data_IF_244232747572
#
_entry.id   IF_244232747572
#
_cell.length_a   1.000
_cell.length_b   1.000
_cell.length_c   1.000
_cell.angle_alpha   90.00
_cell.angle_beta   90.00
_cell.angle_gamma   90.00
#
_symmetry.space_group_name_H-M   'P 1'
#
loop_
_entity.id
_entity.type
_entity.pdbx_description
1 polymer ?
#
# COMPACT_ATOMS: atom_id res chain seq x y z
N UNK A 1 -23.15 -1.50 23.18
CA UNK A 1 -22.58 -0.86 22.06
C UNK A 1 -22.96 -1.60 20.95
N UNK A 2 -23.80 -1.08 19.62
CA UNK A 2 -23.90 -2.59 18.83
C UNK A 2 -23.01 -3.05 18.10
N UNK A 3 -22.71 -3.94 17.29
CA UNK A 3 -21.73 -4.35 16.72
C UNK A 3 -21.55 -3.69 14.92
N UNK A 4 -20.56 -3.35 15.05
CA UNK A 4 -20.57 -2.50 13.89
C UNK A 4 -21.11 -3.35 12.54
N UNK A 5 -22.72 -2.86 11.95
CA UNK A 5 -23.22 -3.26 11.61
C UNK A 5 -22.60 -3.78 9.74
N UNK A 6 -21.72 -3.15 9.15
CA UNK A 6 -20.93 -2.93 7.94
C UNK A 6 -19.94 -4.42 8.54
N UNK A 7 -19.78 -5.30 7.05
CA UNK A 7 -18.70 -5.88 7.44
C UNK A 7 -17.25 -5.17 7.21
N UNK A 8 -15.96 -5.76 7.80
CA UNK A 8 -14.29 -5.30 7.62
C UNK A 8 -14.69 -4.62 6.06
N UNK A 9 -13.45 -3.12 5.70
CA UNK A 9 -13.45 -3.21 4.57
C UNK A 9 -12.92 -2.30 3.91
N UNK A 10 -11.91 -2.15 2.86
CA UNK A 10 -10.94 -1.10 2.55
C UNK A 10 -11.70 -0.04 0.64
N UNK A 11 -11.12 0.68 1.23
CA UNK A 11 -11.22 1.10 -0.42
C UNK A 11 -9.78 1.24 -1.57
N UNK A 12 -9.99 0.92 -2.98
CA UNK A 12 -8.84 0.96 -3.52
C UNK A 12 -9.35 2.01 -4.93
N UNK A 13 -8.89 2.55 -5.61
CA UNK A 13 -9.44 3.40 -6.84
C UNK A 13 -8.95 2.25 -8.15
N UNK A 14 -9.97 2.45 -8.75
CA UNK A 14 -10.42 1.25 -10.17
C UNK A 14 -8.69 1.16 -10.68
N UNK A 15 -8.01 1.89 -11.04
CA UNK A 15 -6.89 2.08 -11.97
C UNK A 15 -5.73 1.02 -11.23
N UNK A 16 -5.72 0.79 -9.28
CA UNK A 16 -5.11 -0.36 -9.59
C UNK A 16 -4.98 -1.71 -9.74
N UNK A 17 -6.07 -1.90 -9.78
CA UNK A 17 -6.40 -3.16 -10.70
C UNK A 17 -6.25 -3.34 -12.38
N UNK A 18 -7.01 -2.36 -13.00
CA UNK A 18 -6.82 -1.79 -14.42
C UNK A 18 -5.84 -1.55 -14.72
N UNK A 19 -4.72 -1.12 -14.40
CA UNK A 19 -3.95 -0.31 -15.13
C UNK A 19 -2.60 -1.00 -13.99
N UNK A 20 -2.61 -0.94 -13.09
CA UNK A 20 -1.48 -1.50 -12.28
C UNK A 20 -1.56 -2.82 -11.89
N UNK A 21 -2.30 -3.88 -12.21
CA UNK A 21 -2.01 -5.15 -11.72
C UNK A 21 -2.20 -5.43 -10.59
N UNK A 22 -2.34 -4.87 -9.85
CA UNK A 22 -3.01 -5.06 -8.09
C UNK A 22 -4.37 -5.86 -8.28
N UNK A 23 -3.64 -7.46 -7.41
CA UNK A 23 -4.08 -8.64 -7.24
C UNK A 23 -4.61 -8.03 -5.65
N UNK A 24 -5.70 -9.46 -5.52
CA UNK A 24 -6.01 -9.29 -3.89
C UNK A 24 -5.91 -11.06 -3.63
N UNK A 25 -5.78 -11.63 -2.71
CA UNK A 25 -5.55 -10.87 -1.84
C UNK A 25 -4.26 -10.58 -1.61
N UNK A 26 -3.93 -9.09 -1.18
CA UNK A 26 -2.47 -8.64 -1.12
C UNK A 26 -1.24 -9.60 -0.70
N UNK A 27 0.21 -9.53 -1.45
CA UNK A 27 0.88 -10.24 -1.44
C UNK A 27 1.69 -9.91 0.34
N UNK A 28 2.75 -10.70 0.89
CA UNK A 28 3.15 -10.48 1.89
C UNK A 28 3.81 -8.93 2.21
N UNK A 29 4.71 -8.86 1.38
CA UNK A 29 5.10 -7.34 0.89
C UNK A 29 4.19 -6.04 0.64
N UNK A 30 3.17 -6.49 0.28
CA UNK A 30 2.22 -5.08 0.34
C UNK A 30 1.88 -4.99 1.13
N UNK A 31 1.49 -5.77 2.30
CA UNK A 31 0.67 -5.85 3.55
C UNK A 31 1.49 -5.09 4.70
N UNK A 32 2.48 -5.70 4.56
CA UNK A 32 3.61 -5.06 5.43
C UNK A 32 4.18 -3.91 4.84
N UNK A 33 4.68 -3.68 3.81
CA UNK A 33 4.38 -1.77 3.65
C UNK A 33 3.57 -0.97 3.94
N UNK A 34 1.98 -1.28 3.83
CA UNK A 34 0.63 -1.07 3.88
C UNK A 34 0.55 -0.54 6.27
N UNK A 35 1.10 -1.88 6.16
CA UNK A 35 1.24 -1.69 7.73
C UNK A 35 2.21 -0.47 8.38
N UNK A 36 3.53 -0.48 7.89
CA UNK A 36 4.90 0.15 7.91
C UNK A 36 4.66 1.64 7.64
N UNK A 37 3.81 1.66 6.91
CA UNK A 37 3.38 3.54 6.79
C UNK A 37 2.30 3.77 7.65
N UNK A 38 1.84 2.77 8.35
CA UNK A 38 0.01 3.12 8.84
C UNK A 38 -0.90 3.27 7.79
N UNK A 39 -0.93 3.14 6.68
CA UNK A 39 -1.83 3.87 5.91
C UNK A 39 -2.71 2.37 5.15
N UNK A 40 -4.35 3.14 4.64
CA UNK A 40 -4.96 2.26 4.06
C UNK A 40 -3.86 2.43 2.50
N UNK A 41 -4.55 1.28 1.31
CA UNK A 41 -4.42 0.70 0.22
C UNK A 41 -4.47 2.75 -1.21
N UNK A 42 -5.78 3.16 -0.46
CA UNK A 42 -6.51 4.03 -1.54
C UNK A 42 -5.44 5.85 -0.66
N UNK A 43 -4.78 5.37 0.30
CA UNK A 43 -4.15 6.77 0.48
C UNK A 43 -2.77 6.38 -0.40
N UNK A 44 -2.61 5.51 -0.75
CA UNK A 44 -1.28 5.32 -1.66
C UNK A 44 -1.45 5.79 -3.07
N UNK A 45 -0.34 6.99 -3.41
CA UNK A 45 -0.98 7.29 -5.37
C UNK A 45 -0.59 6.05 -5.82
N UNK A 46 -1.33 6.12 -7.42
CA UNK A 46 -1.15 5.34 -8.08
C UNK A 46 0.75 4.74 -8.31
N UNK A 47 1.44 5.77 -8.67
CA UNK A 47 2.55 5.26 -8.83
C UNK A 47 3.30 4.87 -8.15
N UNK A 48 2.63 4.92 -6.57
CA UNK A 48 3.95 4.80 -5.97
C UNK A 48 3.23 3.18 -5.70
N UNK A 49 2.26 2.51 -5.37
CA UNK A 49 1.68 1.23 -6.45
C UNK A 49 2.39 0.65 -7.19
N UNK A 50 2.73 1.42 -8.38
CA UNK A 50 3.42 1.15 -9.48
C UNK A 50 5.12 0.58 -8.71
N UNK A 51 5.56 1.08 -8.02
CA UNK A 51 7.31 0.79 -7.93
C UNK A 51 7.10 -0.15 -6.84
N UNK A 52 6.27 -0.78 -5.99
CA UNK A 52 6.00 -1.74 -5.31
C UNK A 52 5.69 -2.88 -6.49
N UNK A 53 5.06 -2.86 -7.19
CA UNK A 53 5.20 -3.72 -8.58
C UNK A 53 5.96 -4.11 -9.17
N UNK A 54 6.40 -3.07 -9.85
CA UNK A 54 7.78 -3.27 -10.44
C UNK A 54 9.21 -3.79 -9.29
N UNK A 55 9.27 -3.60 -7.87
CA UNK A 55 10.34 -4.14 -6.78
C UNK A 55 9.89 -5.47 -7.06
N UNK A 56 8.66 -6.48 -7.01
CA UNK A 56 8.12 -7.47 -6.90
C UNK A 56 8.52 -8.26 -8.22
N UNK A 57 8.36 -7.59 -9.49
CA UNK A 57 8.19 -8.43 -10.40
C UNK A 57 9.94 -8.01 -11.12
N UNK A 58 10.59 -7.43 -10.26
CA UNK A 58 12.31 -7.07 -10.31
C UNK A 58 12.82 -8.54 -9.65
N UNK A 59 12.50 -8.43 -8.61
CA UNK A 59 12.99 -9.48 -7.57
C UNK A 59 12.99 -11.01 -8.24
N UNK A 60 11.73 -11.22 -8.44
CA UNK A 60 10.87 -12.51 -9.45
C UNK A 60 11.85 -12.77 -10.21
N UNK A 61 12.36 -11.74 -11.50
CA UNK A 61 13.35 -11.95 -12.22
C UNK A 61 14.47 -12.22 -12.31
N UNK A 62 15.28 -11.35 -11.16
CA UNK A 62 16.26 -12.00 -10.75
C UNK A 62 16.60 -13.07 -9.68
N UNK A 63 15.44 -13.60 -9.22
CA UNK A 63 15.73 -14.72 -8.74
C UNK A 63 15.81 -14.07 -7.04
N UNK A 64 15.37 -12.96 -6.47
CA UNK A 64 15.94 -12.42 -4.94
C UNK A 64 14.33 -12.68 -4.49
N UNK A 65 14.53 -12.74 -2.75
CA UNK A 65 13.27 -12.29 -1.89
C UNK A 65 12.57 -10.96 -2.45
N UNK A 66 11.69 -10.79 -2.39
CA UNK A 66 10.76 -9.42 -2.19
C UNK A 66 11.45 -8.65 -0.72
N UNK A 67 12.05 -7.73 -0.46
CA UNK A 67 12.74 -7.56 1.09
C UNK A 67 11.68 -6.68 1.38
N UNK A 68 10.81 -5.87 2.59
CA UNK A 68 10.56 -4.25 2.77
C UNK A 68 11.34 -3.50 3.07
N UNK A 69 12.91 -3.90 3.53
CA UNK A 69 14.05 -3.07 4.03
C UNK A 69 14.79 -2.93 2.86
N UNK A 70 14.79 -3.23 1.95
CA UNK A 70 15.52 -3.14 0.69
C UNK A 70 14.53 -2.32 0.12
N UNK A 71 13.63 -2.48 -0.30
CA UNK A 71 12.79 -1.42 -1.01
C UNK A 71 12.59 -0.10 -0.23
N UNK A 72 12.72 0.10 1.46
CA UNK A 72 12.72 1.37 1.66
C UNK A 72 14.44 1.83 1.72
N UNK A 73 15.18 1.32 1.46
CA UNK A 73 16.92 1.74 1.45
C UNK A 73 16.80 2.55 0.05
N UNK A 74 15.76 2.56 -1.23
CA UNK A 74 15.75 2.68 -2.42
C UNK A 74 14.49 3.97 -2.53
N UNK A 75 13.47 4.01 -1.50
CA UNK A 75 12.32 4.96 -1.93
C UNK A 75 12.97 5.68 -0.54
N UNK A 76 11.83 7.15 -0.20
CA UNK A 76 10.72 7.91 0.57
C UNK A 76 9.51 8.33 0.35
N UNK A 77 9.31 8.25 1.58
CA UNK A 77 7.68 8.61 1.92
C UNK A 77 7.36 10.07 1.82
N UNK A 78 6.65 10.92 0.64
CA UNK A 78 6.40 12.00 1.11
C UNK A 78 4.72 12.08 0.78
N UNK A 79 4.48 13.24 2.35
CA UNK A 79 3.10 13.14 2.70
C UNK A 79 2.11 14.09 1.80
N UNK A 80 1.51 14.27 1.15
CA UNK A 80 0.63 15.26 0.59
C UNK A 80 0.08 16.80 1.40
N UNK A 81 -0.58 17.62 1.48
CA UNK A 81 -1.39 18.45 2.07
C UNK A 81 -2.16 17.84 3.25
N UNK A 82 -1.71 18.16 4.54
CA UNK A 82 -3.31 17.17 5.74
C UNK A 82 -4.51 18.37 4.97
N UNK A 83 -5.92 17.65 5.66
CA UNK A 83 -5.85 16.34 6.53
C UNK A 83 -6.12 15.04 5.66
N UNK A 84 -5.80 15.29 4.53
CA UNK A 84 -6.22 13.93 3.24
C UNK A 84 -5.29 13.75 2.41
N UNK A 85 -3.63 14.28 2.61
CA UNK A 85 -3.00 13.82 2.04
C UNK A 85 -2.49 12.94 1.44
N UNK A 86 -2.80 12.85 -0.39
CA UNK A 86 -2.19 11.56 -0.92
C UNK A 86 -0.57 11.14 -0.34
N UNK A 87 0.03 9.98 -0.09
CA UNK A 87 1.43 9.36 0.09
C UNK A 87 2.03 8.82 -1.38
N UNK A 88 2.86 9.43 -1.85
CA UNK A 88 3.87 9.45 -2.22
C UNK A 88 4.96 9.01 -2.51
N UNK A 89 5.36 7.92 -3.05
CA UNK A 89 6.81 7.40 -3.15
C UNK A 89 7.98 8.01 -4.08
N UNK A 90 9.27 8.34 -3.77
CA UNK A 90 10.26 8.95 -4.79
C UNK A 90 11.68 8.13 -4.54
N UNK A 91 12.16 7.96 -5.26
CA UNK A 91 13.62 7.69 -5.02
C UNK A 91 14.07 8.46 -3.50
N UNK A 92 14.97 7.34 -2.94
CA UNK A 92 15.26 8.31 -1.82
C UNK A 92 16.89 9.07 -2.10
N UNK A 93 17.52 9.41 -1.51
CA UNK A 93 18.85 10.61 -1.34
C UNK A 93 19.77 9.61 -2.35
N UNK A 94 20.16 8.33 -1.96
CA UNK A 94 20.90 7.66 -2.54
C UNK A 94 20.62 7.15 -3.84
N UNK A 95 19.67 7.49 -4.01
CA UNK A 95 18.87 7.05 -5.81
C UNK A 95 17.79 6.02 -5.61
N UNK A 96 17.09 6.27 -6.40
CA UNK A 96 15.69 4.68 -6.83
C UNK A 96 15.89 3.97 -7.92
N UNK A 97 15.68 3.04 -7.27
CA UNK A 97 15.89 1.59 -8.46
C UNK A 97 14.77 1.98 -10.30
N UNK A 98 13.43 2.60 -9.84
CA UNK A 98 12.63 3.15 -11.16
C UNK A 98 12.46 4.39 -11.07
N UNK A 99 12.47 4.39 -12.59
CA UNK A 99 11.57 6.43 -12.82
C UNK A 99 10.96 6.08 -12.72
N UNK A 100 9.68 7.42 -12.98
CA UNK A 100 8.47 6.79 -13.50
C UNK A 100 8.01 7.21 -15.25
N UNK A 101 7.22 6.11 -15.80
CA UNK A 101 7.08 6.38 -17.02
C UNK A 101 6.39 7.79 -17.25
N UNK A 102 5.47 7.75 -16.57
CA UNK A 102 4.46 8.99 -16.43
C UNK A 102 4.70 9.73 -15.05
N UNK A 103 5.20 11.39 -14.88
CA UNK A 103 4.94 11.89 -13.93
C UNK A 103 3.97 12.20 -13.11
N UNK A 104 2.97 11.88 -13.77
CA UNK A 104 1.48 12.44 -13.04
C UNK A 104 0.19 11.42 -13.80
N UNK A 105 0.12 10.25 -13.31
CA UNK A 105 -1.00 9.48 -13.11
C UNK A 105 -2.36 10.59 -12.48
N UNK A 106 -3.23 11.32 -13.38
CA UNK A 106 -3.95 12.22 -13.17
C UNK A 106 -5.50 11.67 -13.13
N UNK A 107 -6.58 12.39 -12.35
CA UNK A 107 -7.85 12.14 -12.50
C UNK A 107 -7.95 9.99 -12.14
N UNK A 108 -7.31 10.28 -11.12
CA UNK A 108 -7.51 8.56 -10.49
C UNK A 108 -8.70 8.11 -9.47
N UNK A 109 -8.65 9.50 -9.31
CA UNK A 109 -9.89 9.70 -7.76
C UNK A 109 -11.69 9.25 -7.95
N UNK A 110 -11.49 9.17 -9.01
CA UNK A 110 -13.53 9.48 -9.75
C UNK A 110 -13.60 8.16 -9.65
N UNK A 111 -12.93 6.83 -9.95
CA UNK A 111 -13.36 5.51 -9.91
C UNK A 111 -12.75 4.60 -8.70
N UNK A 112 -13.54 4.03 -7.78
CA UNK A 112 -13.31 3.25 -6.59
C UNK A 112 -13.97 2.04 -6.29
N UNK A 113 -13.55 0.91 -5.74
CA UNK A 113 -14.11 -0.11 -5.35
C UNK A 113 -13.77 0.07 -3.55
N UNK A 114 -14.88 -0.70 -3.13
CA UNK A 114 -14.92 -0.75 -1.60
C UNK A 114 -14.86 -2.59 -1.50
N UNK A 115 -13.77 -2.81 -1.17
CA UNK A 115 -13.63 -4.10 -1.32
C UNK A 115 -13.95 -4.48 0.64
N UNK A 116 -14.94 -5.47 0.39
CA UNK A 116 -15.70 -5.71 1.49
C UNK A 116 -15.09 -7.75 1.93
N UNK A 117 -14.86 -7.63 3.16
CA UNK A 117 -14.46 -9.01 3.53
C UNK A 117 -15.69 -9.54 4.05
N UNK A 118 -16.40 -10.80 3.37
CA UNK A 118 -17.43 -11.38 2.93
C UNK A 118 -17.51 -12.52 4.12
N UNK A 119 -17.86 -13.18 5.51
CA UNK A 119 -17.74 -14.10 6.07
C UNK A 119 -16.46 -14.63 6.79
N UNK A 120 -15.77 -13.84 7.00
CA UNK A 120 -14.67 -13.29 7.56
C UNK A 120 -14.47 -13.15 9.34
N UNK A 121 -14.10 -14.39 9.95
CA UNK A 121 -13.81 -14.32 11.55
C UNK A 121 -12.64 -13.44 11.36
N UNK A 122 -12.48 -12.87 11.93
CA UNK A 122 -10.66 -11.60 12.62
C UNK A 122 -10.02 -12.67 12.95
N UNK A 123 -10.24 -13.35 14.09
CA UNK A 123 -9.61 -13.98 14.84
C UNK A 123 -8.73 -15.70 13.99
N UNK A 124 -9.96 -16.00 13.19
CA UNK A 124 -9.32 -16.98 12.19
C UNK A 124 -8.72 -16.44 10.83
N UNK A 125 -8.99 -15.53 10.75
CA UNK A 125 -8.65 -15.11 9.17
C UNK A 125 -7.29 -14.71 8.98
N UNK A 126 -6.15 -15.48 7.97
CA UNK A 126 -5.25 -15.39 7.92
C UNK A 126 -4.42 -14.44 6.61
N UNK A 127 -5.51 -14.20 6.34
CA UNK A 127 -5.46 -13.31 4.80
C UNK A 127 -5.18 -12.25 5.12
N UNK A 128 -6.04 -11.42 5.87
CA UNK A 128 -6.24 -9.49 5.88
C UNK A 128 -5.64 -9.48 7.41
N UNK A 129 -6.20 -10.59 8.28
CA UNK A 129 -5.81 -10.30 9.76
C UNK A 129 -4.75 -11.28 10.25
N UNK A 130 -3.93 -10.59 11.72
CA UNK A 130 -2.85 -11.44 12.25
C UNK A 130 -3.36 -11.51 13.78
N UNK A 131 -3.80 -12.10 14.25
CA UNK A 131 -4.09 -12.25 15.57
C UNK A 131 -5.37 -11.55 16.28
N UNK A 132 -6.38 -11.75 15.51
CA UNK A 132 -7.41 -10.63 15.38
C UNK A 132 -7.43 -8.96 15.12
N UNK A 133 -6.03 -8.83 14.42
CA UNK A 133 -5.31 -7.19 14.14
C UNK A 133 -5.62 -7.38 12.58
N UNK A 134 -6.19 -6.57 11.89
CA UNK A 134 -5.98 -6.32 10.37
C UNK A 134 -4.56 -6.28 10.26
N UNK A 135 -3.96 -6.53 9.24
CA UNK A 135 -2.63 -6.69 8.70
C UNK A 135 -2.34 -5.42 8.18
N UNK A 136 -2.90 -4.40 7.51
CA UNK A 136 -2.92 -3.21 7.81
C UNK A 136 -4.30 -2.08 7.86
N UNK A 137 -4.12 -0.51 8.17
CA UNK A 137 -5.43 0.04 8.21
C UNK A 137 -5.99 -0.01 7.41
N UNK A 138 -7.31 -0.58 7.24
CA UNK A 138 -8.93 -0.85 6.63
C UNK A 138 -9.15 0.87 5.71
N UNK A 139 -9.10 1.51 6.85
CA UNK A 139 -9.46 3.21 6.50
C UNK A 139 -8.51 3.98 6.56
N UNK A 140 -8.87 5.83 5.64
CA UNK A 140 -7.76 6.76 6.26
C UNK A 140 -7.19 6.35 7.08
N UNK A 141 -5.82 6.55 7.32
CA UNK A 141 -5.19 6.67 8.72
C UNK A 141 -4.77 8.86 8.63
N UNK A 142 -4.73 9.42 9.42
CA UNK A 142 -4.97 11.10 10.17
C UNK A 142 -3.25 11.04 9.86
N UNK A 143 -2.78 10.42 10.85
CA UNK A 143 -1.00 10.30 10.52
C UNK A 143 -0.43 9.18 9.81
N UNK A 144 0.19 9.06 9.17
CA UNK A 144 0.94 8.16 8.34
C UNK A 144 2.56 7.99 8.79
N UNK A 145 3.02 6.89 8.69
CA UNK A 145 4.49 6.80 9.23
C UNK A 145 5.35 7.08 8.35
N UNK A 146 6.50 8.26 8.66
CA UNK A 146 7.30 8.49 7.31
C UNK A 146 8.90 7.54 7.65
N UNK A 147 9.23 7.45 6.66
CA UNK A 147 10.52 6.79 6.72
C UNK A 147 11.56 7.96 5.68
N UNK A 148 12.42 7.82 5.78
CA UNK A 148 13.89 8.67 5.54
C UNK A 148 15.08 8.16 5.81
N UNK A 149 15.80 7.56 5.21
CA UNK A 149 17.01 6.77 5.43
C UNK A 149 17.64 6.62 6.86
N UNK A 150 17.33 6.33 7.80
CA UNK A 150 18.29 5.84 9.13
C UNK A 150 17.51 4.80 9.68
N UNK A 151 17.96 3.82 9.43
CA UNK A 151 17.65 2.51 9.77
C UNK A 151 19.02 1.82 10.05
N UNK A 152 20.07 2.01 11.10
CA UNK A 152 20.58 1.49 11.78
C UNK A 152 20.12 1.07 13.39
#
# INVERSE_FOLDING_TARGET
>A
MGKPTDPPHFYMYQCFFRDLGVCLPFTPFEWDFLNFINAAPCQLHPNSWGFLMAFQVLCTVLGLEVSLRVFLHFYQLKMGVPPYGILSLNGSRDGGLFTLYSQSYKNFKHEFFRVTLVGVNPLEDEVFHFDGLPKFPFYWCPKPSRFTVWVT
#
